data_IF_675895000463
#
_entry.id   IF_675895000463
#
_cell.length_a   1.000
_cell.length_b   1.000
_cell.length_c   1.000
_cell.angle_alpha   90.00
_cell.angle_beta   90.00
_cell.angle_gamma   90.00
#
_symmetry.space_group_name_H-M   'P 1'
#
loop_
_entity.id
_entity.type
_entity.pdbx_description
1 polymer ?
#
# COMPACT_ATOMS: atom_id res chain seq x y z
N UNK A 1 -9.29 -7.04 8.00
CA UNK A 1 -8.54 -7.46 7.06
C UNK A 1 -9.11 -5.95 5.84
N UNK A 2 -7.92 -5.60 5.30
CA UNK A 2 -8.15 -4.75 4.30
C UNK A 2 -8.43 -4.67 3.08
N UNK A 3 -9.25 -4.29 2.27
CA UNK A 3 -9.30 -4.02 0.71
C UNK A 3 -9.55 -2.97 0.19
N UNK A 4 -8.94 -2.83 -0.94
CA UNK A 4 -9.16 -1.46 -1.55
C UNK A 4 -9.29 -1.76 -3.15
N UNK A 5 -9.94 -0.84 -3.74
CA UNK A 5 -10.84 -1.15 -5.12
C UNK A 5 -11.06 0.21 -5.82
N UNK A 6 -11.55 -0.04 -6.99
CA UNK A 6 -11.81 0.96 -7.56
C UNK A 6 -12.85 0.80 -8.65
N UNK A 7 -14.33 1.42 -8.12
CA UNK A 7 -15.00 1.25 -9.42
C UNK A 7 -15.38 2.48 -10.15
N UNK A 8 -15.00 2.14 -11.92
CA UNK A 8 -15.16 2.92 -12.80
C UNK A 8 -16.76 2.73 -13.45
N UNK A 9 -17.48 4.19 -14.20
CA UNK A 9 -18.29 3.84 -14.91
C UNK A 9 -17.62 4.85 -16.52
N UNK A 10 -18.41 4.59 -17.38
CA UNK A 10 -18.24 5.72 -18.62
C UNK A 10 -19.78 6.67 -18.43
N UNK A 11 -20.40 6.51 -17.43
CA UNK A 11 -21.63 7.27 -17.21
C UNK A 11 -21.30 7.92 -15.37
N UNK A 12 -21.61 8.88 -15.24
CA UNK A 12 -21.45 9.54 -13.66
C UNK A 12 -22.42 8.07 -12.82
N UNK A 13 -22.07 7.89 -11.47
CA UNK A 13 -22.62 7.12 -10.61
C UNK A 13 -23.77 8.07 -10.02
N UNK A 14 -25.04 7.09 -9.15
CA UNK A 14 -26.04 7.85 -8.73
C UNK A 14 -25.64 6.99 -7.44
N UNK A 15 -27.14 7.53 -6.53
CA UNK A 15 -27.04 6.71 -5.26
C UNK A 15 -25.78 6.18 -4.48
N UNK A 16 -24.58 6.79 -4.29
CA UNK A 16 -23.21 6.03 -3.78
C UNK A 16 -23.93 6.09 -2.53
N UNK A 17 -23.60 5.31 -1.91
CA UNK A 17 -23.91 5.17 -0.19
C UNK A 17 -23.31 4.32 0.43
N UNK A 18 -22.33 4.80 1.05
CA UNK A 18 -21.66 4.08 2.35
C UNK A 18 -22.01 2.76 3.10
N UNK A 19 -21.95 1.73 3.15
CA UNK A 19 -22.41 0.63 3.87
C UNK A 19 -21.44 0.30 5.32
N UNK A 20 -21.70 0.62 6.56
CA UNK A 20 -20.60 -0.09 7.51
C UNK A 20 -19.27 0.95 7.18
N UNK A 21 -19.21 1.98 6.65
CA UNK A 21 -18.12 2.63 6.40
C UNK A 21 -17.50 3.36 7.97
N UNK A 22 -15.90 3.06 8.81
CA UNK A 22 -16.26 3.72 9.69
C UNK A 22 -14.59 5.12 9.73
N UNK A 23 -14.86 5.30 10.60
CA UNK A 23 -13.39 6.33 10.67
C UNK A 23 -12.15 5.94 10.24
N UNK A 24 -11.40 4.33 10.21
CA UNK A 24 -10.75 3.81 9.20
C UNK A 24 -10.47 3.89 7.86
N UNK A 25 -11.60 3.36 7.21
CA UNK A 25 -12.10 3.97 5.96
C UNK A 25 -12.14 5.05 5.13
N UNK A 26 -11.69 4.55 3.97
CA UNK A 26 -11.78 5.75 2.63
C UNK A 26 -12.47 5.52 1.85
N UNK A 27 -13.40 6.52 1.09
CA UNK A 27 -14.17 6.31 0.49
C UNK A 27 -14.60 7.54 -0.16
N UNK A 28 -14.13 7.40 -1.41
CA UNK A 28 -14.47 9.04 -2.43
C UNK A 28 -14.85 8.82 -3.85
N UNK A 29 -15.57 9.74 -3.82
CA UNK A 29 -17.04 9.91 -4.60
C UNK A 29 -16.68 11.19 -5.59
N UNK A 30 -15.71 11.76 -5.49
CA UNK A 30 -15.40 13.25 -5.82
C UNK A 30 -15.40 13.19 -7.53
N UNK A 31 -15.00 12.35 -8.03
CA UNK A 31 -15.14 12.09 -9.34
C UNK A 31 -16.44 11.49 -9.80
N UNK A 32 -17.49 11.74 -10.33
CA UNK A 32 -18.75 11.26 -10.27
C UNK A 32 -18.65 9.69 -11.56
N UNK A 33 -17.56 9.60 -12.35
CA UNK A 33 -17.79 8.60 -12.98
C UNK A 33 -17.00 7.32 -11.77
N UNK A 34 -16.45 7.87 -10.82
CA UNK A 34 -15.47 6.99 -10.54
C UNK A 34 -15.82 6.89 -8.36
N UNK A 35 -15.86 5.68 -7.99
CA UNK A 35 -15.63 5.37 -6.64
C UNK A 35 -13.98 4.57 -5.66
N UNK A 36 -13.32 5.48 -5.19
CA UNK A 36 -12.50 4.37 -4.89
C UNK A 36 -12.61 4.32 -3.43
N UNK A 37 -12.44 3.05 -3.22
CA UNK A 37 -12.52 2.45 -1.78
C UNK A 37 -11.40 2.08 -1.09
N UNK A 38 -11.37 2.63 0.52
CA UNK A 38 -10.54 1.52 1.16
C UNK A 38 -11.18 0.89 2.62
N UNK A 39 -12.08 0.22 2.35
CA UNK A 39 -12.44 -0.83 3.35
C UNK A 39 -11.78 -1.92 4.56
N UNK A 40 -12.04 -1.69 5.67
CA UNK A 40 -11.21 -2.62 7.15
C UNK A 40 -12.14 -3.20 7.56
N UNK A 41 -12.82 -4.68 7.15
CA UNK A 41 -13.57 -5.22 7.56
C UNK A 41 -12.76 -5.95 8.54
N UNK A 42 -13.32 -5.60 10.20
CA UNK A 42 -13.18 -6.56 11.51
C UNK A 42 -14.25 -7.97 11.39
N UNK A 43 -13.21 -8.75 12.39
CA UNK A 43 -13.91 -10.06 12.69
C UNK A 43 -14.90 -10.51 11.45
N UNK A 44 -16.53 -10.36 11.98
CA UNK A 44 -17.31 -11.13 11.12
C UNK A 44 -18.39 -9.96 10.39
N UNK A 45 -17.72 -8.55 10.28
CA UNK A 45 -18.27 -7.29 10.22
C UNK A 45 -18.33 -7.69 8.58
N UNK A 46 -19.06 -6.61 8.09
CA UNK A 46 -19.43 -6.02 6.33
C UNK A 46 -19.57 -4.76 6.13
N UNK A 47 -18.59 -4.26 5.72
CA UNK A 47 -18.24 -3.36 4.81
C UNK A 47 -18.12 -2.97 3.99
N UNK A 48 -18.73 -1.92 3.07
CA UNK A 48 -19.53 -1.52 1.31
C UNK A 48 -19.92 -0.43 1.17
N UNK A 49 -20.54 -0.51 0.34
CA UNK A 49 -21.56 0.68 -0.32
C UNK A 49 -22.09 0.04 -1.26
N UNK A 50 -23.35 0.57 -1.26
CA UNK A 50 -24.48 0.64 -2.35
C UNK A 50 -23.92 1.86 -3.90
N UNK A 51 -24.37 1.65 -4.88
CA UNK A 51 -24.44 2.75 -5.81
C UNK A 51 -25.39 2.00 -7.25
N UNK A 52 -25.29 3.27 -8.02
CA UNK A 52 -26.60 3.36 -8.94
C UNK A 52 -25.73 3.40 -10.08
N UNK A 53 -25.35 2.61 -11.26
CA UNK A 53 -25.29 3.14 -12.43
C UNK A 53 -26.37 3.60 -13.71
N UNK A 54 -26.61 4.20 -14.36
CA UNK A 54 -27.36 4.39 -15.67
C UNK A 54 -27.26 3.31 -16.38
N UNK A 55 -28.20 2.89 -16.99
CA UNK A 55 -28.78 1.39 -18.17
C UNK A 55 -26.96 1.74 -19.30
N UNK A 56 -26.37 0.63 -19.29
CA UNK A 56 -25.81 0.33 -20.44
C UNK A 56 -24.42 0.44 -19.97
N UNK A 57 -24.34 1.48 -18.87
CA UNK A 57 -22.80 2.15 -18.98
C UNK A 57 -22.00 1.34 -18.12
N UNK A 58 -21.20 0.45 -18.65
CA UNK A 58 -19.83 0.14 -18.97
C UNK A 58 -19.72 -0.16 -17.48
N UNK A 59 -19.93 -0.97 -16.37
CA UNK A 59 -19.27 -0.57 -14.85
C UNK A 59 -18.36 -1.92 -14.72
N UNK A 60 -17.05 -0.93 -14.64
CA UNK A 60 -15.82 -1.92 -14.02
C UNK A 60 -16.00 -1.59 -12.91
N UNK A 61 -15.46 -3.15 -11.92
CA UNK A 61 -14.77 -3.39 -10.55
C UNK A 61 -13.83 -3.77 -10.45
N UNK A 62 -12.33 -3.07 -9.86
CA UNK A 62 -11.29 -3.47 -9.96
C UNK A 62 -11.16 -3.32 -8.44
N UNK A 63 -10.63 -4.68 -7.74
CA UNK A 63 -9.74 -4.64 -6.16
C UNK A 63 -9.08 -5.36 -5.57
N UNK A 64 -7.65 -4.37 -5.08
CA UNK A 64 -6.67 -5.35 -4.34
C UNK A 64 -7.46 -6.26 -2.86
N UNK A 65 -6.77 -7.23 -3.04
CA UNK A 65 -7.78 -8.07 -1.94
C UNK A 65 -6.19 -9.23 -1.25
N UNK A 66 -6.56 -9.56 0.46
CA UNK A 66 -5.62 -10.21 0.63
C UNK A 66 -4.87 -11.54 -0.06
N UNK A 67 -4.56 -12.05 0.32
CA UNK A 67 -3.87 -13.74 -0.36
C UNK A 67 -4.95 -14.71 0.27
N UNK A 68 -5.64 -15.23 -0.66
CA UNK A 68 -6.53 -16.13 -0.30
C UNK A 68 -7.81 -15.92 -0.23
N UNK A 69 -8.14 -14.50 -1.01
CA UNK A 69 -9.68 -13.76 -0.40
C UNK A 69 -9.85 -14.03 -1.95
N UNK A 70 -11.57 -14.50 -2.17
CA UNK A 70 -11.73 -14.54 -3.43
C UNK A 70 -12.85 -13.68 -3.84
N UNK A 71 -13.13 -12.85 -4.99
CA UNK A 71 -14.16 -11.96 -5.59
C UNK A 71 -15.27 -12.99 -5.75
N UNK A 72 -16.26 -12.53 -5.58
CA UNK A 72 -17.94 -13.41 -5.51
C UNK A 72 -18.85 -12.57 -6.19
N UNK A 73 -19.76 -12.75 -7.20
CA UNK A 73 -20.45 -11.73 -7.48
C UNK A 73 -21.98 -12.37 -7.62
N UNK A 74 -23.03 -11.90 -7.48
CA UNK A 74 -24.24 -12.75 -7.84
C UNK A 74 -24.57 -13.47 -6.73
N UNK A 75 -26.40 -13.32 -6.45
CA UNK A 75 -26.73 -14.68 -5.48
C UNK A 75 -26.19 -16.12 -4.96
N UNK A 76 -25.94 -16.66 -6.11
CA UNK A 76 -24.73 -17.84 -6.56
C UNK A 76 -23.05 -18.01 -5.77
N UNK A 77 -23.15 -16.46 -5.54
CA UNK A 77 -21.52 -16.23 -4.98
C UNK A 77 -20.48 -16.89 -6.37
N UNK A 78 -20.75 -16.70 -7.68
CA UNK A 78 -20.03 -17.05 -8.69
C UNK A 78 -18.48 -15.99 -8.56
N UNK A 79 -17.50 -17.57 -8.30
CA UNK A 79 -16.02 -16.82 -7.89
C UNK A 79 -15.69 -15.71 -9.68
N UNK A 80 -14.77 -14.99 -9.62
CA UNK A 80 -14.43 -13.82 -10.71
C UNK A 80 -13.29 -13.60 -10.16
N UNK A 81 -12.27 -12.95 -10.83
CA UNK A 81 -10.78 -12.57 -10.80
C UNK A 81 -10.71 -11.16 -11.05
N UNK A 82 -11.34 -10.35 -10.13
CA UNK A 82 -10.80 -8.55 -10.85
C UNK A 82 -9.63 -8.19 -11.55
N UNK A 83 -10.20 -7.31 -12.29
CA UNK A 83 -10.49 -6.23 -13.09
C UNK A 83 -11.85 -7.11 -13.48
N UNK A 84 -13.35 -6.47 -13.37
CA UNK A 84 -14.15 -7.40 -14.42
C UNK A 84 -15.36 -6.22 -14.21
N UNK A 85 -16.22 -6.46 -15.74
CA UNK A 85 -16.95 -5.49 -15.64
C UNK A 85 -18.57 -6.12 -15.47
N UNK A 86 -19.16 -5.31 -14.32
CA UNK A 86 -20.50 -5.97 -13.59
C UNK A 86 -22.01 -6.50 -14.43
N UNK A 87 -21.48 -6.03 -15.58
CA UNK A 87 -22.53 -6.53 -16.65
C UNK A 87 -22.47 -7.97 -17.06
N UNK A 88 -21.19 -8.13 -17.97
CA UNK A 88 -20.82 -9.22 -19.06
C UNK A 88 -20.27 -10.28 -17.79
N UNK A 89 -19.42 -9.17 -17.08
CA UNK A 89 -18.19 -10.52 -16.12
C UNK A 89 -17.56 -10.89 -16.42
N UNK A 90 -16.91 -10.40 -17.84
CA UNK A 90 -15.94 -10.38 -18.84
C UNK A 90 -14.79 -9.22 -18.18
N UNK A 91 -13.65 -9.41 -18.80
CA UNK A 91 -12.43 -8.60 -19.36
C UNK A 91 -13.64 -6.97 -19.21
N UNK A 92 -12.57 -5.79 -18.64
CA UNK A 92 -13.01 -4.39 -19.02
C UNK A 92 -12.20 -4.06 -19.98
N UNK A 93 -13.33 -3.95 -20.99
CA UNK A 93 -13.39 -3.56 -22.21
C UNK A 93 -12.86 -1.81 -23.04
N UNK A 94 -11.45 -1.88 -22.87
CA UNK A 94 -10.97 -0.69 -23.55
C UNK A 94 -10.75 0.37 -22.53
N UNK A 95 -9.49 0.85 -21.62
CA UNK A 95 -9.19 1.05 -20.84
C UNK A 95 -9.89 0.66 -19.40
N UNK A 96 -8.99 -0.49 -18.92
CA UNK A 96 -9.01 -0.76 -17.41
C UNK A 96 -8.55 0.18 -16.46
N UNK A 97 -9.71 0.38 -15.95
CA UNK A 97 -8.93 1.65 -14.98
C UNK A 97 -8.07 0.62 -13.76
N UNK A 98 -6.98 0.51 -14.56
CA UNK A 98 -5.96 0.26 -13.13
C UNK A 98 -6.27 0.96 -12.63
N UNK A 99 -5.91 0.47 -11.48
CA UNK A 99 -5.04 1.42 -10.08
C UNK A 99 -4.34 1.75 -10.65
N UNK A 100 -4.67 3.17 -10.98
CA UNK A 100 -3.76 4.58 -11.06
C UNK A 100 -4.18 5.00 -10.09
N UNK A 101 -3.86 4.20 -9.09
CA UNK A 101 -3.42 5.51 -7.76
C UNK A 101 -2.95 6.71 -7.86
N UNK A 102 -4.25 7.78 -8.11
CA UNK A 102 -3.93 8.90 -8.08
C UNK A 102 -4.80 9.26 -6.49
N UNK A 103 -5.02 7.97 -5.67
CA UNK A 103 -5.15 7.94 -4.38
C UNK A 103 -3.13 7.22 -4.01
N UNK A 104 -2.48 7.91 -4.87
CA UNK A 104 -1.12 8.62 -3.86
C UNK A 104 -1.24 8.74 -2.90
N UNK A 105 -0.77 7.69 -1.97
CA UNK A 105 -1.08 8.11 -0.22
C UNK A 105 -1.66 9.96 -0.28
N UNK A 106 -2.53 10.40 -0.50
CA UNK A 106 -2.96 11.44 -0.34
C UNK A 106 -3.05 11.99 1.20
N UNK A 107 -2.93 10.96 1.78
CA UNK A 107 -2.85 11.28 3.14
C UNK A 107 -1.67 9.89 3.54
N UNK A 108 -0.55 10.96 3.42
CA UNK A 108 0.74 10.23 4.00
C UNK A 108 0.63 9.19 4.99
N UNK A 109 0.69 8.05 5.03
CA UNK A 109 -0.44 7.08 5.88
C UNK A 109 0.33 6.64 7.40
N UNK A 110 0.72 7.80 8.07
CA UNK A 110 1.79 7.50 9.06
C UNK A 110 2.92 6.56 9.36
N UNK A 111 3.56 6.64 10.51
CA UNK A 111 4.55 5.49 10.66
C UNK A 111 3.91 4.74 11.63
N UNK A 112 3.74 3.35 11.57
CA UNK A 112 3.22 2.50 12.33
C UNK A 112 3.40 2.49 13.68
N UNK A 113 3.04 2.31 14.53
CA UNK A 113 3.37 1.97 16.28
C UNK A 113 4.21 0.49 16.09
N UNK A 114 5.01 1.03 16.79
CA UNK A 114 5.71 -0.72 17.11
C UNK A 114 6.55 -0.56 18.18
N UNK A 115 6.85 -1.82 18.64
CA UNK A 115 8.03 -2.11 19.97
C UNK A 115 9.12 -2.36 19.62
N UNK A 116 10.31 -1.76 19.36
CA UNK A 116 11.06 -2.26 18.85
C UNK A 116 12.44 -3.30 19.71
N UNK A 117 11.68 -3.35 21.47
CA UNK A 117 12.28 -4.46 22.69
C UNK A 117 11.92 -5.70 21.62
N UNK A 118 10.56 -6.15 21.28
CA UNK A 118 9.90 -6.90 21.29
C UNK A 118 9.04 -7.60 19.17
N UNK A 119 9.30 -6.84 18.58
CA UNK A 119 8.84 -6.53 17.37
C UNK A 119 10.37 -6.48 16.56
N UNK A 120 10.43 -7.71 15.70
CA UNK A 120 11.50 -7.56 14.16
C UNK A 120 10.45 -7.46 13.23
N UNK A 121 11.60 -6.47 12.37
CA UNK A 121 10.29 -6.09 11.67
C UNK A 121 11.12 -4.74 10.62
N UNK A 122 10.11 -3.84 9.24
CA UNK A 122 10.34 -3.36 8.42
C UNK A 122 9.07 -2.31 8.97
N UNK A 123 8.83 -1.21 9.33
CA UNK A 123 7.89 -0.41 9.31
C UNK A 123 8.31 0.78 9.11
N UNK A 124 7.50 1.14 7.51
CA UNK A 124 7.33 2.22 6.71
C UNK A 124 5.93 3.03 6.95
N UNK A 125 6.12 4.52 6.63
CA UNK A 125 5.19 5.49 6.79
C UNK A 125 5.65 6.75 6.18
N UNK A 126 5.41 7.74 6.23
CA UNK A 126 5.83 9.43 6.49
C UNK A 126 5.00 9.95 7.31
N UNK A 127 5.78 11.50 7.48
CA UNK A 127 5.52 12.35 8.36
C UNK A 127 5.84 14.32 7.08
N UNK A 128 4.84 14.64 7.36
CA UNK A 128 5.22 16.25 6.71
C UNK A 128 6.12 15.76 4.59
N UNK A 129 5.48 14.97 4.38
CA UNK A 129 6.05 14.56 2.70
C UNK A 129 7.11 13.93 3.09
N UNK A 130 7.56 13.44 4.00
CA UNK A 130 9.19 13.06 4.31
C UNK A 130 8.96 11.66 4.70
N UNK A 131 9.43 10.39 4.00
CA UNK A 131 9.16 8.64 4.18
C UNK A 131 10.06 8.55 4.98
N UNK A 132 9.62 7.62 5.60
CA UNK A 132 10.13 6.70 6.90
C UNK A 132 10.35 5.65 7.16
N UNK A 133 11.38 5.05 6.93
CA UNK A 133 11.56 3.45 7.25
C UNK A 133 11.94 3.50 8.62
N UNK A 134 11.81 2.35 9.23
CA UNK A 134 12.62 1.97 10.62
C UNK A 134 12.63 0.42 10.82
N UNK A 135 13.61 0.06 10.86
CA UNK A 135 14.21 -1.28 10.82
C UNK A 135 14.22 -1.59 12.89
N UNK A 136 14.06 -2.65 13.05
CA UNK A 136 13.90 -3.20 14.73
C UNK A 136 14.80 -4.33 15.17
N UNK A 137 15.34 -4.86 15.68
CA UNK A 137 16.15 -5.65 16.50
C UNK A 137 15.20 -6.86 16.93
N UNK A 138 13.87 -6.70 17.16
CA UNK A 138 13.10 -7.52 18.26
C UNK A 138 13.66 -8.25 19.81
N UNK A 139 14.33 -7.49 20.35
CA UNK A 139 15.51 -7.74 21.55
C UNK A 139 16.16 -9.17 21.41
N UNK A 140 16.08 -9.75 20.18
CA UNK A 140 17.15 -11.15 19.46
C UNK A 140 18.65 -10.45 19.30
N UNK A 141 19.68 -11.36 18.59
CA UNK A 141 20.62 -11.11 17.90
C UNK A 141 20.59 -10.08 17.31
N UNK A 142 22.05 -9.88 16.64
CA UNK A 142 21.84 -8.70 15.58
C UNK A 142 21.84 -9.09 14.17
N UNK A 143 21.17 -8.31 13.50
CA UNK A 143 20.56 -8.59 12.38
C UNK A 143 20.66 -7.54 11.22
N UNK A 144 20.61 -7.68 10.12
CA UNK A 144 21.29 -6.95 8.85
C UNK A 144 19.89 -7.01 8.16
N UNK A 145 19.77 -5.42 7.71
CA UNK A 145 18.61 -5.17 6.82
C UNK A 145 18.85 -4.56 5.13
N UNK A 146 18.91 -5.31 4.51
CA UNK A 146 19.84 -5.01 3.23
C UNK A 146 18.74 -4.56 2.24
N UNK A 147 18.62 -3.49 1.56
CA UNK A 147 18.10 -3.37 0.28
C UNK A 147 18.41 -1.82 -0.42
N UNK A 148 17.68 -1.56 -1.45
CA UNK A 148 17.34 -0.42 -1.87
C UNK A 148 16.16 0.72 -1.74
N UNK A 149 15.95 1.45 -2.62
CA UNK A 149 14.99 2.30 -2.58
C UNK A 149 15.25 2.50 -3.97
N UNK A 150 14.33 2.35 -4.93
CA UNK A 150 14.47 2.94 -6.58
C UNK A 150 13.00 4.07 -6.86
N UNK A 151 13.54 4.61 -7.45
CA UNK A 151 12.13 5.89 -8.24
C UNK A 151 12.36 6.18 -9.51
N UNK A 152 11.31 6.50 -10.08
CA UNK A 152 11.42 6.67 -11.75
C UNK A 152 12.06 8.21 -11.82
N UNK A 153 12.04 9.07 -10.72
CA UNK A 153 12.85 10.72 -10.61
C UNK A 153 13.57 10.76 -9.19
N UNK A 154 14.26 11.57 -9.40
CA UNK A 154 15.61 11.50 -8.18
C UNK A 154 14.64 12.10 -7.03
N UNK A 155 15.66 11.46 -6.48
CA UNK A 155 15.20 11.60 -4.53
C UNK A 155 15.82 13.31 -4.50
N UNK A 156 15.21 13.87 -3.46
CA UNK A 156 15.50 15.15 -3.31
C UNK A 156 16.03 15.43 -1.64
N UNK A 157 16.27 14.41 -0.98
CA UNK A 157 16.60 13.65 -0.24
C UNK A 157 16.63 12.51 0.36
N UNK A 158 17.85 11.76 1.09
CA UNK A 158 17.98 10.68 1.71
C UNK A 158 19.14 10.89 3.30
N UNK A 159 18.54 10.36 4.22
CA UNK A 159 19.20 10.20 5.64
C UNK A 159 18.96 9.23 6.78
N UNK A 160 20.65 8.88 7.29
CA UNK A 160 20.10 7.72 8.08
C UNK A 160 19.83 8.50 9.15
N UNK A 161 18.91 7.14 10.13
CA UNK A 161 18.46 7.50 11.37
C UNK A 161 19.19 6.56 12.44
N UNK A 162 19.89 7.35 13.35
CA UNK A 162 19.76 6.41 14.13
C UNK A 162 21.05 5.51 13.74
N UNK A 163 21.91 5.69 12.93
CA UNK A 163 22.58 5.13 12.20
C UNK A 163 24.08 4.32 13.17
N UNK A 164 24.58 3.27 13.42
CA UNK A 164 25.82 3.03 13.86
C UNK A 164 27.04 3.07 12.39
N UNK A 165 28.20 2.87 13.05
CA UNK A 165 29.19 2.63 12.35
C UNK A 165 29.19 1.31 11.37
N UNK A 166 28.36 0.40 11.61
CA UNK A 166 28.41 -0.71 10.52
C UNK A 166 27.39 -0.53 9.70
N UNK A 167 26.73 0.91 9.36
CA UNK A 167 25.43 1.26 8.71
C UNK A 167 25.83 1.91 7.34
N UNK A 168 25.48 1.89 6.77
CA UNK A 168 25.20 2.71 5.41
C UNK A 168 24.21 2.71 4.46
N UNK A 169 23.97 4.16 4.30
CA UNK A 169 22.94 4.69 3.63
C UNK A 169 23.66 5.94 2.89
N UNK A 170 23.06 5.26 1.05
CA UNK A 170 23.52 5.92 0.30
C UNK A 170 23.05 6.31 -1.03
N UNK A 171 22.80 7.51 -1.43
CA UNK A 171 22.55 8.33 -2.41
C UNK A 171 23.58 7.63 -3.31
N UNK A 172 23.33 6.61 -4.85
CA UNK A 172 24.19 6.08 -5.23
C UNK A 172 25.05 6.98 -6.35
N UNK A 173 25.66 6.84 -7.24
CA UNK A 173 25.80 7.47 -8.65
C UNK A 173 24.27 8.17 -9.41
N UNK A 174 23.94 7.16 -8.92
CA UNK A 174 22.19 7.41 -9.62
C UNK A 174 21.19 8.33 -8.76
N UNK A 175 21.18 9.73 -8.62
CA UNK A 175 20.20 9.90 -7.70
C UNK A 175 18.68 9.36 -7.25
N UNK A 176 18.37 8.56 -8.23
CA UNK A 176 16.86 7.93 -8.29
C UNK A 176 17.27 6.69 -7.35
N UNK A 177 17.85 6.07 -6.75
CA UNK A 177 18.88 5.34 -5.96
C UNK A 177 19.28 5.41 -4.94
N UNK A 178 18.54 4.64 -3.40
CA UNK A 178 19.14 4.68 -1.97
C UNK A 178 19.54 3.34 -1.84
N UNK A 179 20.95 2.83 -2.01
CA UNK A 179 21.02 1.51 -0.95
C UNK A 179 21.43 1.79 0.03
N UNK A 180 20.57 0.69 1.27
CA UNK A 180 21.09 0.64 2.64
C UNK A 180 20.96 -0.58 3.04
N UNK A 181 22.23 -0.72 4.57
CA UNK A 181 22.53 -1.83 4.95
C UNK A 181 22.57 -1.07 6.17
N UNK A 182 21.47 -1.60 7.12
CA UNK A 182 21.19 -1.28 8.36
C UNK A 182 20.97 -2.43 9.79
N UNK A 183 21.97 -2.75 10.44
CA UNK A 183 22.35 -3.64 11.37
C UNK A 183 22.03 -3.42 12.71
N UNK A 184 21.14 -3.85 13.28
CA UNK A 184 20.54 -3.27 14.48
C UNK A 184 20.36 -4.85 15.39
N UNK A 185 20.89 -4.56 16.35
CA UNK A 185 21.06 -5.76 17.72
C UNK A 185 19.76 -5.35 18.92
N UNK A 186 19.85 -6.33 19.19
CA UNK A 186 18.22 -6.44 20.50
C UNK A 186 17.87 -4.96 20.49
N UNK A 187 17.16 -4.13 21.39
CA UNK A 187 15.94 -3.68 20.96
C UNK A 187 16.83 -1.90 20.55
N UNK A 188 17.37 -2.29 19.96
CA UNK A 188 17.85 -1.08 18.92
C UNK A 188 16.94 -1.08 17.69
N UNK A 189 16.78 0.15 17.03
CA UNK A 189 16.56 0.81 15.90
C UNK A 189 17.55 1.56 15.16
N UNK A 190 16.89 1.39 13.64
CA UNK A 190 17.93 2.13 13.06
C UNK A 190 16.62 2.61 11.48
N UNK A 191 17.03 3.47 10.83
CA UNK A 191 16.21 3.35 9.48
C UNK A 191 16.96 4.76 8.47
N UNK A 192 15.83 4.93 7.47
CA UNK A 192 16.18 5.88 6.34
C UNK A 192 14.66 6.99 6.77
N UNK A 193 15.04 8.16 6.38
CA UNK A 193 14.15 9.25 6.32
C UNK A 193 14.29 9.69 4.56
N UNK A 194 13.69 9.92 3.73
CA UNK A 194 13.64 10.12 2.53
C UNK A 194 12.43 11.17 1.80
N UNK A 195 12.78 11.80 0.43
CA UNK A 195 12.02 12.73 0.04
C UNK A 195 12.27 12.92 -1.40
N UNK A 196 11.04 12.69 -2.19
CA UNK A 196 10.92 13.25 -4.13
C UNK A 196 11.00 11.88 -4.39
N UNK A 197 10.90 11.66 -5.52
CA UNK A 197 10.72 10.92 -6.44
C UNK A 197 9.40 10.48 -6.86
N UNK A 198 9.76 9.28 -7.71
CA UNK A 198 7.85 9.41 -8.55
C UNK A 198 8.20 7.72 -8.57
N UNK A 199 7.01 6.72 -8.54
CA UNK A 199 6.77 5.83 -8.58
C UNK A 199 7.69 4.78 -7.64
N UNK A 200 7.55 5.27 -6.45
CA UNK A 200 8.82 4.64 -5.86
C UNK A 200 8.97 3.44 -4.90
N UNK A 201 9.79 2.64 -5.48
CA UNK A 201 9.83 1.04 -4.93
C UNK A 201 10.68 0.48 -3.61
N UNK A 202 10.39 0.16 -2.90
CA UNK A 202 10.72 -0.35 -1.86
C UNK A 202 11.53 -1.79 -1.74
N UNK A 203 12.19 -2.13 -1.58
CA UNK A 203 13.30 -3.39 -2.24
C UNK A 203 14.32 -4.17 -0.47
N UNK A 204 14.20 -5.03 -0.64
CA UNK A 204 14.64 -5.48 0.77
C UNK A 204 14.65 -7.05 0.87
N UNK A 205 16.45 -7.86 0.96
CA UNK A 205 16.05 -8.82 1.39
C UNK A 205 16.05 -9.16 2.39
N UNK A 206 15.18 -9.54 2.86
CA UNK A 206 14.68 -9.18 4.33
C UNK A 206 15.39 -10.21 5.09
N UNK A 207 15.75 -10.42 6.20
CA UNK A 207 16.22 -11.63 7.09
C UNK A 207 15.17 -12.50 7.71
N UNK A 208 15.22 -13.27 7.93
CA UNK A 208 14.42 -14.60 8.38
C UNK A 208 13.72 -14.05 9.76
N UNK A 209 12.32 -13.42 9.63
CA UNK A 209 11.73 -13.24 10.68
C UNK A 209 11.50 -12.31 10.57
N UNK A 210 11.46 -11.00 9.68
CA UNK A 210 11.54 -9.56 9.30
C UNK A 210 9.98 -9.94 8.56
N UNK A 211 9.09 -9.08 9.36
CA UNK A 211 8.02 -8.31 8.19
C UNK A 211 7.93 -7.15 7.73
N UNK A 212 7.47 -6.60 6.91
CA UNK A 212 7.46 -5.41 6.70
C UNK A 212 5.86 -4.81 6.70
N UNK A 213 5.84 -3.79 7.05
CA UNK A 213 4.09 -3.22 7.71
C UNK A 213 4.71 -1.77 7.29
N UNK A 214 3.40 -1.21 6.42
CA UNK A 214 3.00 -0.19 6.07
C UNK A 214 1.70 0.71 6.29
N UNK A 215 2.17 1.82 7.12
CA UNK A 215 1.06 2.76 7.37
C UNK A 215 0.48 2.64 8.83
N UNK A 216 0.09 3.63 9.32
CA UNK A 216 -0.84 3.37 10.78
C UNK A 216 -1.61 2.07 10.85
N UNK A 217 -1.95 1.31 10.31
CA UNK A 217 -2.87 0.35 10.02
C UNK A 217 -1.88 -0.82 9.68
N UNK A 218 -0.74 -1.23 10.33
CA UNK A 218 0.08 -2.26 10.00
C UNK A 218 -0.06 -3.17 9.07
N UNK A 219 -0.38 -2.46 7.48
CA UNK A 219 -0.58 -3.27 6.30
C UNK A 219 0.57 -3.90 6.45
N UNK A 220 0.39 -5.42 6.35
CA UNK A 220 1.72 -6.10 5.61
C UNK A 220 1.29 -6.71 4.68
N UNK A 221 2.82 -5.97 3.93
CA UNK A 221 3.30 -5.83 2.34
C UNK A 221 4.42 -7.03 1.96
N UNK A 222 4.69 -7.88 1.09
CA UNK A 222 5.51 -8.28 0.08
C UNK A 222 6.34 -7.84 -0.28
N UNK A 223 7.82 -7.93 -0.56
CA UNK A 223 8.88 -7.19 -1.06
C UNK A 223 9.50 -7.46 -2.67
N UNK A 224 9.27 -6.72 -3.64
CA UNK A 224 9.99 -5.33 -3.49
C UNK A 224 8.51 -5.22 -4.06
N UNK A 225 7.77 -3.67 -3.77
CA UNK A 225 6.38 -2.95 -4.05
C UNK A 225 6.47 -1.62 -4.30
N UNK A 226 5.63 -0.98 -4.66
CA UNK A 226 5.72 0.39 -4.85
C UNK A 226 4.55 1.26 -3.71
N UNK A 227 5.63 2.38 -3.26
CA UNK A 227 4.99 2.48 -1.58
C UNK A 227 3.85 3.67 -1.69
N UNK A 228 3.51 3.85 -2.93
CA UNK A 228 2.45 4.69 -3.11
C UNK A 228 0.95 3.73 -3.01
N UNK A 229 1.03 2.65 -4.34
CA UNK A 229 0.10 1.80 -4.42
C UNK A 229 0.12 0.29 -3.48
N UNK A 230 1.01 -0.32 -2.95
CA UNK A 230 1.27 -1.11 -2.11
C UNK A 230 1.35 -2.30 -2.79
N UNK A 231 1.19 -2.19 -4.08
CA UNK A 231 1.60 -3.27 -5.44
C UNK A 231 2.80 -3.48 -5.61
N UNK A 232 3.01 -4.42 -6.89
CA UNK A 232 3.99 -4.46 -7.79
C UNK A 232 4.51 -3.02 -8.25
N UNK A 233 6.18 -3.29 -8.19
CA UNK A 233 6.96 -2.42 -8.96
C UNK A 233 6.43 -2.36 -10.16
N UNK A 234 6.63 -0.67 -10.78
CA UNK A 234 6.41 -0.45 -12.38
C UNK A 234 7.86 -1.33 -13.34
#
# INVERSE_FOLDING_TARGET
>A
MSYRGLVTSDQPFTNVTPVSVESNDTFDTTNPQAISFRLGVGGAGEDGFNFSSPDDGGVCFDADRPVGVTATVGGSGMEITPPFNLETLGPCGGVSPKLTDNDAPSSCPGLPAYDKATERGVFIGCANGNWQVRVTGGGGSNVSFRGSVTSGSPFTSATGVLMEASDTVTVTTNPAAIDYILNVGGSGQDGINFSGGTDVCFGLDAPSGATVLVGSDRTPVSVPFDLATLGSCP
#
